data_IF_362264025468
#
_entry.id   IF_362264025468
#
_cell.length_a   1.000
_cell.length_b   1.000
_cell.length_c   1.000
_cell.angle_alpha   90.00
_cell.angle_beta   90.00
_cell.angle_gamma   90.00
#
_symmetry.space_group_name_H-M   'P 1'
#
loop_
_entity.id
_entity.type
_entity.pdbx_description
1 polymer ?
#
# COMPACT_ATOMS: atom_id res chain seq x y z
N UNK A 1 -28.92 -3.60 0.58
CA UNK A 1 -28.27 -2.72 1.58
C UNK A 1 -27.84 -4.07 2.42
N UNK A 2 -26.39 -3.99 2.66
CA UNK A 2 -25.66 -4.88 3.51
C UNK A 2 -26.00 -4.77 5.11
N UNK A 3 -26.69 -5.58 5.95
CA UNK A 3 -26.90 -5.81 7.12
C UNK A 3 -25.27 -6.24 8.29
N UNK A 4 -25.17 -5.30 8.96
CA UNK A 4 -24.08 -4.89 9.67
C UNK A 4 -24.66 -5.45 11.00
N UNK A 5 -23.87 -6.23 11.53
CA UNK A 5 -23.59 -6.55 12.64
C UNK A 5 -22.93 -5.90 13.57
N UNK A 6 -23.87 -5.33 14.33
CA UNK A 6 -23.45 -3.89 15.60
C UNK A 6 -21.90 -4.86 16.32
N UNK A 7 -22.07 -5.11 17.09
CA UNK A 7 -21.24 -6.23 17.67
C UNK A 7 -19.80 -6.62 17.13
N UNK A 8 -19.86 -7.13 15.70
CA UNK A 8 -18.82 -7.39 15.05
C UNK A 8 -17.81 -5.87 14.68
N UNK A 9 -18.78 -5.14 13.90
CA UNK A 9 -18.59 -3.61 13.44
C UNK A 9 -17.75 -3.16 14.65
N UNK A 10 -17.88 -2.72 15.92
CA UNK A 10 -17.30 -2.29 17.15
C UNK A 10 -16.23 -3.32 17.64
N UNK A 11 -16.16 -4.25 17.02
CA UNK A 11 -14.94 -5.43 17.30
C UNK A 11 -14.17 -5.18 16.47
N UNK A 12 -14.33 -5.03 15.20
CA UNK A 12 -12.82 -4.46 14.16
C UNK A 12 -12.65 -3.25 14.63
N UNK A 13 -13.50 -1.91 14.67
CA UNK A 13 -13.32 -0.62 15.21
C UNK A 13 -12.20 -0.38 16.28
N UNK A 14 -12.40 -1.26 17.31
CA UNK A 14 -11.28 -1.29 18.12
C UNK A 14 -10.03 -1.85 18.03
N UNK A 15 -9.66 -3.07 17.42
CA UNK A 15 -8.59 -3.59 16.38
C UNK A 15 -8.12 -2.08 15.28
N UNK A 16 -9.03 -1.59 14.91
CA UNK A 16 -8.09 -0.45 13.99
C UNK A 16 -7.80 0.87 14.87
N UNK A 17 -8.56 0.85 15.85
CA UNK A 17 -8.35 1.61 16.76
C UNK A 17 -6.88 1.80 17.21
N UNK A 18 -6.94 0.44 18.13
CA UNK A 18 -5.66 -0.33 18.51
C UNK A 18 -4.39 -0.33 17.89
N UNK A 19 -4.48 -0.07 16.47
CA UNK A 19 -3.37 -0.61 15.15
C UNK A 19 -2.75 1.12 15.19
N UNK A 20 -3.11 2.13 15.80
CA UNK A 20 -2.45 3.61 15.99
C UNK A 20 -1.90 3.81 16.82
N UNK A 21 -1.68 3.01 18.09
CA UNK A 21 -1.16 2.78 19.27
C UNK A 21 -0.31 2.35 19.91
N UNK A 22 0.37 1.91 19.71
CA UNK A 22 1.71 1.37 19.61
C UNK A 22 2.13 1.23 21.23
N UNK A 23 1.90 2.17 22.06
CA UNK A 23 1.75 1.95 23.65
C UNK A 23 0.68 1.65 24.56
N UNK A 24 -0.56 1.19 22.84
CA UNK A 24 -1.82 0.82 23.55
C UNK A 24 -2.51 1.81 24.63
N UNK A 25 -4.10 1.52 24.83
CA UNK A 25 -4.55 2.81 25.18
C UNK A 25 -5.29 1.86 26.36
N UNK A 26 -6.31 2.37 27.28
CA UNK A 26 -6.78 2.38 28.35
C UNK A 26 -7.84 2.07 28.39
N UNK A 27 -9.06 1.41 28.63
CA UNK A 27 -10.48 1.33 28.35
C UNK A 27 -11.47 2.88 28.49
N UNK A 28 -10.83 3.97 28.78
CA UNK A 28 -11.61 5.38 29.05
C UNK A 28 -11.27 5.70 28.25
N UNK A 29 -9.65 5.64 27.41
CA UNK A 29 -9.57 5.91 26.59
C UNK A 29 -10.40 5.57 25.21
N UNK A 30 -10.63 4.39 24.82
CA UNK A 30 -11.17 3.53 23.69
C UNK A 30 -12.38 3.92 24.01
N UNK A 31 -13.24 3.64 25.11
CA UNK A 31 -14.71 4.17 25.17
C UNK A 31 -14.63 5.72 24.79
N UNK A 32 -14.09 6.76 25.29
CA UNK A 32 -14.28 8.14 24.52
C UNK A 32 -14.27 7.55 22.74
N UNK A 33 -13.22 7.45 22.11
CA UNK A 33 -13.00 7.51 21.09
C UNK A 33 -13.95 6.83 20.02
N UNK A 34 -14.34 5.92 20.46
CA UNK A 34 -15.43 4.64 19.63
C UNK A 34 -16.51 5.31 20.13
N UNK A 35 -17.15 6.21 21.22
CA UNK A 35 -18.73 6.53 21.79
C UNK A 35 -19.16 5.89 21.89
N UNK A 36 -19.11 4.69 22.69
CA UNK A 36 -19.49 3.59 23.67
C UNK A 36 -18.98 3.63 24.92
N UNK A 37 -20.31 2.82 25.57
CA UNK A 37 -20.09 2.78 27.04
C UNK A 37 -19.03 1.64 27.27
N UNK A 38 -18.19 1.67 28.66
CA UNK A 38 -16.78 1.03 28.97
C UNK A 38 -17.23 -0.54 29.42
N UNK A 39 -18.59 -0.93 29.94
CA UNK A 39 -18.91 -1.33 29.83
C UNK A 39 -19.56 -2.67 28.66
N UNK A 40 -19.66 -1.68 27.53
CA UNK A 40 -19.75 -2.27 26.13
C UNK A 40 -18.57 -2.63 25.70
N UNK A 41 -17.50 -1.94 26.00
CA UNK A 41 -15.71 -1.66 25.38
C UNK A 41 -15.15 -2.73 26.35
N UNK A 42 -15.37 -3.35 27.40
CA UNK A 42 -15.08 -4.21 28.26
C UNK A 42 -15.27 -5.66 27.87
N UNK A 43 -16.51 -5.78 27.07
CA UNK A 43 -17.29 -7.05 27.34
C UNK A 43 -16.49 -7.68 25.72
N UNK A 44 -16.38 -6.65 24.76
CA UNK A 44 -15.99 -6.24 23.55
C UNK A 44 -14.37 -6.89 23.77
N UNK A 45 -13.71 -6.02 24.36
CA UNK A 45 -11.82 -6.15 24.73
C UNK A 45 -11.88 -7.53 25.13
N UNK A 46 -12.69 -8.34 26.63
CA UNK A 46 -12.80 -9.25 26.78
C UNK A 46 -12.89 -10.56 25.77
N UNK A 47 -13.52 -10.17 24.77
CA UNK A 47 -13.83 -11.58 23.65
C UNK A 47 -12.66 -11.59 22.42
N UNK A 48 -11.80 -10.13 22.27
CA UNK A 48 -10.52 -9.96 21.62
C UNK A 48 -9.50 -10.72 22.57
N UNK A 49 -9.18 -10.40 23.93
CA UNK A 49 -8.38 -10.88 24.41
C UNK A 49 -8.94 -12.65 24.51
N UNK A 50 -9.91 -13.43 24.37
CA UNK A 50 -9.83 -14.86 24.91
C UNK A 50 -9.48 -15.23 22.89
N UNK A 51 -9.79 -14.75 22.32
CA UNK A 51 -9.53 -14.80 20.55
C UNK A 51 -7.86 -14.89 20.49
N UNK A 52 -7.03 -14.02 21.41
CA UNK A 52 -5.75 -13.55 21.44
C UNK A 52 -5.70 -12.84 20.43
N UNK A 53 -6.56 -11.86 20.18
CA UNK A 53 -6.44 -10.75 18.74
C UNK A 53 -5.31 -9.31 20.13
N UNK A 54 -5.96 -8.79 21.25
CA UNK A 54 -5.64 -8.21 22.06
C UNK A 54 -4.86 -9.00 23.37
N UNK A 55 -3.74 -7.91 23.90
CA UNK A 55 -3.38 -8.36 25.18
C UNK A 55 -3.25 -7.35 25.84
N UNK A 56 -3.62 -7.03 27.72
CA UNK A 56 -3.85 -6.06 28.14
C UNK A 56 -2.46 -6.21 29.04
N UNK A 57 -1.52 -5.29 28.93
CA UNK A 57 -0.21 -5.22 29.68
C UNK A 57 -0.72 -4.42 31.56
N UNK A 58 -0.39 -5.65 32.20
CA UNK A 58 -0.40 -6.05 33.87
C UNK A 58 -0.28 -4.71 34.42
N UNK A 59 1.07 -3.69 33.95
CA UNK A 59 1.86 -2.78 34.87
C UNK A 59 0.78 -1.36 34.61
N UNK A 60 0.47 -1.10 33.26
CA UNK A 60 -0.14 0.07 33.24
C UNK A 60 -1.99 -0.09 32.93
N UNK A 61 -2.58 -1.35 32.76
CA UNK A 61 -3.87 -1.37 32.61
C UNK A 61 -4.30 -1.50 31.19
N UNK A 62 -3.30 -0.89 30.23
CA UNK A 62 -3.92 -0.70 29.09
C UNK A 62 -3.88 -2.24 28.02
N UNK A 63 -4.53 -1.61 26.85
CA UNK A 63 -4.80 -2.72 25.70
C UNK A 63 -4.15 -2.58 24.49
N UNK A 64 -3.41 -3.96 23.88
CA UNK A 64 -2.91 -3.51 22.72
C UNK A 64 -2.99 -4.60 21.82
N UNK A 65 -2.30 -4.67 20.45
CA UNK A 65 -2.62 -5.48 19.62
C UNK A 65 -1.67 -6.44 19.92
N UNK A 66 -2.05 -8.07 19.63
CA UNK A 66 -1.03 -9.07 20.00
C UNK A 66 -0.51 -9.31 18.83
N UNK A 67 0.31 -10.03 17.81
CA UNK A 67 1.03 -10.67 17.20
C UNK A 67 0.35 -11.51 16.65
N UNK A 68 -0.77 -11.84 17.40
CA UNK A 68 -1.50 -12.84 16.49
C UNK A 68 -2.70 -12.45 15.03
N UNK A 69 -2.59 -11.13 14.65
CA UNK A 69 -3.35 -10.20 13.44
C UNK A 69 -1.69 -10.72 12.68
N UNK A 70 -0.68 -10.37 12.87
CA UNK A 70 0.65 -10.79 12.27
C UNK A 70 0.75 -12.31 11.72
N UNK A 71 0.07 -13.22 12.65
CA UNK A 71 0.18 -14.55 12.18
C UNK A 71 -0.51 -14.76 11.12
N UNK A 72 -1.93 -14.29 10.83
CA UNK A 72 -2.94 -14.12 10.20
C UNK A 72 -2.62 -13.73 8.91
N UNK A 73 -2.05 -12.12 9.32
CA UNK A 73 -1.91 -11.43 7.80
C UNK A 73 -0.66 -12.48 7.26
N UNK A 74 0.32 -12.56 8.21
CA UNK A 74 1.51 -13.45 7.27
C UNK A 74 1.36 -14.48 6.57
N UNK A 75 0.15 -15.57 7.18
CA UNK A 75 -0.31 -16.67 6.48
C UNK A 75 -0.92 -16.28 4.92
N UNK A 76 -1.21 -15.16 5.01
CA UNK A 76 -1.89 -14.79 3.24
C UNK A 76 -1.62 -14.56 2.43
N UNK A 77 -0.20 -13.83 3.15
CA UNK A 77 1.13 -13.09 2.63
C UNK A 77 2.43 -14.00 1.64
N UNK A 78 2.22 -15.33 3.07
CA UNK A 78 3.25 -16.28 2.19
C UNK A 78 2.62 -16.78 1.38
N UNK A 79 1.37 -16.84 1.05
CA UNK A 79 1.21 -17.94 -0.37
C UNK A 79 0.43 -17.05 -1.63
N UNK A 80 1.38 -15.80 -1.26
CA UNK A 80 1.81 -14.99 -2.87
C UNK A 80 2.71 -14.95 -3.48
N UNK A 81 2.90 -15.81 -4.19
CA UNK A 81 4.05 -15.85 -5.36
C UNK A 81 4.33 -14.88 -5.60
N UNK A 82 4.47 -13.87 -5.65
CA UNK A 82 4.72 -12.25 -6.14
C UNK A 82 5.20 -12.00 -5.40
N UNK A 83 5.06 -12.04 -3.76
CA UNK A 83 6.04 -11.54 -2.83
C UNK A 83 7.52 -12.24 -2.70
N UNK A 84 7.33 -13.76 -2.63
CA UNK A 84 8.45 -14.55 -2.72
C UNK A 84 9.62 -14.95 -3.79
N UNK A 85 8.59 -14.58 -5.65
CA UNK A 85 9.61 -14.07 -6.62
C UNK A 85 10.12 -12.64 -6.70
N UNK A 86 9.49 -11.80 -6.09
CA UNK A 86 9.67 -10.32 -6.23
C UNK A 86 11.28 -9.71 -5.34
N UNK A 87 11.25 -10.72 -4.33
CA UNK A 87 11.95 -10.52 -3.28
C UNK A 87 13.78 -10.16 -3.91
N UNK A 88 14.16 -11.12 -4.01
CA UNK A 88 15.93 -10.97 -4.79
C UNK A 88 15.72 -9.96 -6.02
N UNK A 89 14.93 -9.74 -6.69
CA UNK A 89 14.68 -8.11 -7.80
C UNK A 89 15.03 -6.80 -6.97
N UNK A 90 13.85 -6.83 -6.22
CA UNK A 90 13.73 -5.69 -6.07
C UNK A 90 14.72 -5.18 -4.33
N UNK A 91 15.33 -6.16 -3.54
CA UNK A 91 17.02 -6.51 -3.33
C UNK A 91 17.63 -5.55 -4.13
N UNK A 92 17.98 -6.41 -5.46
CA UNK A 92 19.22 -5.95 -6.26
C UNK A 92 19.19 -4.64 -7.35
N UNK A 93 17.35 -4.29 -7.25
CA UNK A 93 17.03 -2.93 -7.76
C UNK A 93 17.43 -1.89 -6.51
N UNK A 94 17.25 -2.32 -5.46
CA UNK A 94 17.19 -1.45 -4.24
C UNK A 94 19.21 -0.91 -4.42
N UNK A 95 20.02 -1.71 -4.14
CA UNK A 95 21.04 -1.74 -4.28
C UNK A 95 21.52 -1.15 -5.62
N UNK A 96 20.94 -0.62 -6.55
CA UNK A 96 21.62 -0.34 -8.05
C UNK A 96 21.37 0.76 -8.30
N UNK A 97 20.24 1.28 -7.31
CA UNK A 97 19.63 2.85 -7.28
C UNK A 97 20.10 3.36 -5.85
N UNK A 98 20.27 2.59 -4.70
CA UNK A 98 20.31 3.22 -3.27
C UNK A 98 19.37 4.35 -3.11
N UNK A 99 18.03 3.51 -3.76
CA UNK A 99 16.71 3.98 -3.72
C UNK A 99 15.70 3.53 -2.70
N UNK A 100 14.82 3.54 -1.60
CA UNK A 100 13.44 2.44 -1.28
C UNK A 100 13.12 2.30 -2.49
N UNK A 101 12.86 0.97 -2.39
CA UNK A 101 11.55 -0.44 -3.53
C UNK A 101 10.49 -0.57 -3.14
N UNK A 102 9.47 -0.26 -3.32
CA UNK A 102 8.31 -0.99 -2.67
C UNK A 102 7.40 -1.82 -3.94
N UNK A 103 6.84 -2.62 -3.46
CA UNK A 103 6.27 -3.93 -4.41
C UNK A 103 5.06 -3.48 -3.58
N UNK A 104 3.77 -3.36 -4.26
CA UNK A 104 2.86 -3.11 -4.22
C UNK A 104 1.87 -4.47 -4.97
N UNK A 105 0.21 -4.59 -4.51
CA UNK A 105 -0.32 -4.96 -5.01
C UNK A 105 -1.93 -4.48 -5.31
N UNK A 106 -2.62 -4.60 -6.02
CA UNK A 106 -3.99 -4.27 -6.31
C UNK A 106 -5.52 -4.43 -5.07
N UNK A 107 -5.80 -3.62 -4.16
CA UNK A 107 -6.97 -4.16 -3.71
C UNK A 107 -7.83 -3.53 -4.35
N UNK A 108 -9.63 -3.53 -4.40
CA UNK A 108 -10.12 -2.67 -5.19
C UNK A 108 -9.43 -1.85 -5.73
N UNK A 109 -9.80 -0.51 -4.86
CA UNK A 109 -10.22 0.86 -5.54
C UNK A 109 -8.57 1.53 -5.19
N UNK A 110 -7.32 0.65 -4.09
CA UNK A 110 -6.32 0.90 -3.60
C UNK A 110 -5.17 0.38 -4.01
N UNK A 111 -3.69 0.84 -4.00
CA UNK A 111 -2.63 -0.45 -3.29
C UNK A 111 -2.40 -0.17 -2.32
N UNK A 112 -1.61 -1.52 -2.22
CA UNK A 112 -1.44 -2.32 -0.49
C UNK A 112 0.06 -2.49 -0.82
N UNK A 113 0.69 -1.84 0.34
CA UNK A 113 2.53 -2.33 -0.25
C UNK A 113 2.57 -3.50 0.81
N UNK A 114 2.96 -4.36 0.09
CA UNK A 114 3.41 -5.89 0.62
C UNK A 114 4.86 -5.89 0.95
N UNK A 115 5.59 -5.14 0.20
CA UNK A 115 7.39 -5.01 0.93
C UNK A 115 7.77 -3.79 0.61
N UNK A 116 9.00 -3.83 1.37
CA UNK A 116 9.69 -2.53 1.42
C UNK A 116 10.81 -2.80 1.51
N UNK A 117 11.81 -2.50 0.43
CA UNK A 117 13.28 -2.19 1.03
C UNK A 117 13.85 -1.50 1.26
N UNK A 118 14.51 -1.44 2.40
CA UNK A 118 15.11 0.24 2.50
C UNK A 118 16.14 0.32 1.75
N UNK A 119 16.42 1.97 1.62
CA UNK A 119 18.00 2.36 1.24
C UNK A 119 18.33 2.63 2.44
N UNK A 120 20.29 2.49 2.49
CA UNK A 120 20.69 3.26 3.61
C UNK A 120 21.03 4.56 2.97
N UNK A 121 20.01 5.39 3.94
CA UNK A 121 20.08 7.03 3.55
C UNK A 121 19.28 7.69 5.23
N UNK A 122 19.91 8.42 4.70
CA UNK A 122 19.51 9.40 5.84
C UNK A 122 18.38 9.62 6.29
N UNK A 123 17.70 9.97 5.16
CA UNK A 123 16.16 10.63 4.78
C UNK A 123 15.30 9.19 4.00
N UNK A 124 14.47 9.00 5.51
CA UNK A 124 13.65 8.09 4.88
C UNK A 124 12.13 8.15 4.40
N UNK A 125 11.76 7.52 4.15
CA UNK A 125 10.49 7.26 3.36
C UNK A 125 9.64 6.83 4.08
N UNK A 126 8.46 7.66 4.90
CA UNK A 126 7.63 7.18 5.65
C UNK A 126 6.65 6.30 5.75
N UNK A 127 6.72 5.15 4.25
CA UNK A 127 5.93 3.79 3.73
C UNK A 127 5.55 3.12 4.97
N UNK A 128 5.07 2.37 5.10
CA UNK A 128 5.01 1.04 5.71
C UNK A 128 3.89 -0.08 4.90
N UNK A 129 4.73 -1.26 5.49
CA UNK A 129 4.06 -2.87 4.95
C UNK A 129 2.55 -2.47 5.50
N UNK A 130 1.51 -2.80 4.35
CA UNK A 130 0.40 -2.85 5.18
C UNK A 130 -0.67 -1.72 4.55
N UNK A 131 0.05 -0.50 4.46
CA UNK A 131 -0.69 1.00 3.98
C UNK A 131 -0.97 0.88 2.58
N UNK A 132 -2.39 1.72 2.81
CA UNK A 132 -3.35 1.33 1.53
C UNK A 132 -2.85 3.11 1.20
N UNK A 133 -2.79 3.14 -0.43
CA UNK A 133 -3.20 4.19 -1.27
C UNK A 133 -4.14 4.25 -2.05
N UNK A 134 -4.61 5.07 -2.59
CA UNK A 134 -5.34 5.48 -4.07
C UNK A 134 -4.42 5.23 -5.37
N UNK A 135 -5.19 4.33 -6.19
CA UNK A 135 -4.40 3.82 -7.04
C UNK A 135 -3.78 5.34 -8.15
N UNK A 136 -4.87 6.05 -8.43
CA UNK A 136 -4.61 7.17 -9.19
C UNK A 136 -3.79 8.40 -9.12
N UNK A 137 -3.39 8.41 -7.72
CA UNK A 137 -2.35 9.39 -7.34
C UNK A 137 -0.52 8.50 -7.12
N UNK A 138 -0.56 7.40 -7.06
CA UNK A 138 1.00 6.80 -6.96
C UNK A 138 1.13 5.98 -8.24
N UNK A 139 2.85 6.38 -8.30
CA UNK A 139 3.64 5.59 -9.62
C UNK A 139 2.92 4.36 -9.49
N UNK A 140 3.17 3.36 -8.98
CA UNK A 140 2.71 1.99 -9.12
C UNK A 140 1.10 1.61 -9.01
N UNK A 141 0.32 2.86 -8.56
CA UNK A 141 -1.10 2.36 -8.79
C UNK A 141 -1.28 3.33 -10.59
N UNK A 142 -0.63 4.10 -10.79
CA UNK A 142 -0.92 4.39 -12.32
C UNK A 142 -0.41 3.64 -13.28
N UNK A 143 1.01 2.86 -13.24
CA UNK A 143 1.48 2.11 -13.81
C UNK A 143 0.57 0.50 -13.90
N UNK A 144 -0.21 0.12 -13.00
CA UNK A 144 -1.45 -0.81 -13.03
C UNK A 144 -2.67 -0.56 -13.72
N UNK A 145 -2.81 1.09 -13.31
CA UNK A 145 -4.24 1.45 -13.89
C UNK A 145 -4.03 1.83 -15.40
N UNK A 146 -2.76 1.89 -15.85
CA UNK A 146 -2.87 1.76 -17.52
C UNK A 146 -3.15 0.50 -18.28
N UNK A 147 -2.91 -0.44 -17.93
CA UNK A 147 -3.18 -1.80 -18.29
C UNK A 147 -4.95 -2.27 -17.64
N UNK A 148 -5.85 -1.50 -17.00
CA UNK A 148 -6.86 -1.63 -17.35
C UNK A 148 -7.98 -1.64 -18.52
N UNK A 149 -9.28 -2.01 -18.47
CA UNK A 149 -10.07 -1.43 -19.37
C UNK A 149 -10.64 0.22 -18.91
N UNK A 150 -10.99 0.79 -19.94
CA UNK A 150 -11.90 2.24 -19.70
C UNK A 150 -12.87 2.02 -19.09
N UNK A 151 -13.67 1.34 -18.82
CA UNK A 151 -14.76 0.63 -17.51
C UNK A 151 -14.17 1.02 -16.41
N UNK A 152 -13.31 0.10 -15.82
CA UNK A 152 -12.76 -0.15 -14.44
C UNK A 152 -12.08 0.92 -14.32
N UNK A 153 -11.26 1.68 -15.03
CA UNK A 153 -10.46 2.93 -14.43
C UNK A 153 -11.53 3.86 -14.28
N UNK A 154 -13.14 4.02 -15.12
CA UNK A 154 -13.91 4.42 -14.14
C UNK A 154 -15.17 4.32 -13.05
N UNK A 155 -14.73 3.08 -12.94
CA UNK A 155 -15.26 2.35 -12.31
C UNK A 155 -14.70 2.75 -10.92
N UNK A 156 -13.26 2.28 -10.99
CA UNK A 156 -12.16 2.72 -9.98
C UNK A 156 -12.42 4.16 -8.91
N UNK A 157 -12.04 5.16 -10.46
CA UNK A 157 -12.11 6.56 -10.19
C UNK A 157 -13.55 7.40 -9.51
N UNK A 158 -14.74 6.52 -9.68
CA UNK A 158 -16.11 6.71 -9.47
C UNK A 158 -16.15 6.62 -7.78
N UNK A 159 -15.72 4.96 -7.32
CA UNK A 159 -15.21 4.14 -6.03
C UNK A 159 -13.68 5.40 -4.98
N UNK A 160 -13.31 6.14 -5.85
CA UNK A 160 -12.00 6.34 -5.10
C UNK A 160 -12.35 7.82 -4.30
N UNK A 161 -12.18 8.20 -3.15
CA UNK A 161 -12.30 9.75 -2.79
C UNK A 161 -11.06 10.67 -3.43
N UNK A 162 -11.53 11.41 -4.34
CA UNK A 162 -10.17 12.55 -5.18
C UNK A 162 -10.00 13.44 -4.59
N UNK A 163 -9.29 13.47 -3.65
CA UNK A 163 -8.42 14.76 -2.91
C UNK A 163 -7.21 14.98 -3.45
N UNK A 164 -7.29 16.46 -3.77
CA UNK A 164 -6.01 17.50 -4.23
C UNK A 164 -4.92 17.61 -2.72
N UNK A 165 -3.95 16.49 -3.32
CA UNK A 165 -3.19 16.58 -1.87
C UNK A 165 -1.76 17.41 -1.89
N UNK A 166 -1.63 17.68 -3.30
CA UNK A 166 -0.61 18.86 -3.84
C UNK A 166 -1.28 19.73 -4.99
N UNK A 167 -0.26 20.55 -5.62
CA UNK A 167 -0.49 21.48 -6.47
C UNK A 167 -0.49 20.42 -8.06
N UNK A 168 0.46 19.18 -8.24
CA UNK A 168 0.67 18.36 -9.13
C UNK A 168 -0.66 17.12 -8.93
N UNK A 169 -1.03 16.83 -8.15
CA UNK A 169 -2.15 15.81 -7.84
C UNK A 169 -3.59 15.85 -9.26
N UNK A 170 -3.34 15.00 -9.52
CA UNK A 170 -4.41 14.75 -10.78
C UNK A 170 -5.74 14.50 -10.40
N UNK A 171 -6.45 15.84 -10.83
CA UNK A 171 -8.21 15.36 -10.29
C UNK A 171 -9.61 15.51 -10.88
N UNK A 172 -8.94 15.08 -12.34
CA UNK A 172 -9.39 15.33 -13.37
C UNK A 172 -9.68 13.73 -13.80
N UNK A 173 -10.58 13.15 -14.54
CA UNK A 173 -10.26 11.40 -14.80
C UNK A 173 -9.79 11.76 -16.14
N UNK A 174 -10.05 12.46 -17.06
CA UNK A 174 -9.76 12.85 -18.27
C UNK A 174 -8.23 13.14 -18.57
N UNK A 175 -7.60 13.58 -17.58
CA UNK A 175 -6.13 14.16 -17.63
C UNK A 175 -5.63 12.36 -16.92
N UNK A 176 -6.09 12.07 -16.11
CA UNK A 176 -5.52 10.29 -15.99
C UNK A 176 -5.74 9.88 -16.93
N UNK A 177 -7.11 9.46 -17.85
CA UNK A 177 -7.06 8.59 -18.76
C UNK A 177 -5.69 8.90 -19.72
N UNK A 178 -5.37 10.04 -20.08
CA UNK A 178 -4.25 11.21 -21.19
C UNK A 178 -3.11 10.49 -20.81
N UNK A 179 -2.93 10.38 -19.25
CA UNK A 179 -1.82 9.83 -18.91
C UNK A 179 -1.19 8.28 -18.72
N UNK A 180 -2.26 7.76 -18.62
CA UNK A 180 -2.25 6.01 -18.17
C UNK A 180 -2.27 5.38 -19.95
N UNK A 181 -1.92 6.72 -20.96
CA UNK A 181 -2.14 6.02 -22.62
C UNK A 181 -0.82 6.31 -22.56
N UNK A 182 -0.26 7.50 -22.03
CA UNK A 182 1.61 7.32 -22.16
C UNK A 182 1.98 6.35 -21.23
N UNK A 183 1.98 6.43 -20.33
CA UNK A 183 2.23 5.08 -19.31
C UNK A 183 2.34 4.04 -19.97
N UNK A 184 0.92 3.54 -20.34
CA UNK A 184 0.83 1.94 -21.22
C UNK A 184 2.31 2.21 -22.56
N UNK A 185 2.50 3.13 -23.03
CA UNK A 185 3.56 3.26 -24.44
C UNK A 185 4.62 2.86 -23.21
N UNK A 186 5.06 4.39 -22.78
CA UNK A 186 6.44 3.70 -22.25
C UNK A 186 6.80 2.55 -21.16
N UNK A 187 5.52 2.24 -20.58
CA UNK A 187 6.18 1.29 -19.71
C UNK A 187 6.21 1.49 -18.58
N UNK A 188 6.00 2.45 -17.88
CA UNK A 188 6.34 3.07 -16.70
C UNK A 188 5.18 4.56 -15.82
N UNK A 189 5.06 4.37 -14.82
CA UNK A 189 4.42 5.88 -14.83
C UNK A 189 5.74 6.58 -13.14
N UNK A 190 5.37 7.69 -13.36
CA UNK A 190 6.00 8.57 -12.44
C UNK A 190 4.56 9.32 -11.76
N UNK A 191 4.91 9.30 -10.58
CA UNK A 191 4.66 10.15 -9.28
C UNK A 191 5.36 11.43 -8.81
N UNK A 192 5.39 12.40 -9.59
CA UNK A 192 6.07 13.59 -9.56
C UNK A 192 5.47 14.69 -8.92
N UNK A 193 5.81 14.21 -7.55
CA UNK A 193 5.24 15.17 -6.19
C UNK A 193 3.47 15.45 -6.04
N UNK A 194 2.65 14.33 -6.53
CA UNK A 194 1.37 14.46 -6.60
C UNK A 194 1.04 14.25 -5.19
N UNK A 195 1.76 12.73 -5.00
CA UNK A 195 1.02 12.08 -3.75
C UNK A 195 1.69 12.62 -2.59
N UNK A 196 2.74 13.44 -2.43
CA UNK A 196 3.65 14.34 -1.55
C UNK A 196 4.81 15.04 -2.32
N UNK A 197 4.60 16.55 -1.81
CA UNK A 197 5.55 17.25 -1.88
C UNK A 197 6.79 17.06 -1.61
N UNK A 198 7.92 17.17 -2.41
CA UNK A 198 9.14 16.63 -1.98
C UNK A 198 9.33 15.53 -2.17
N UNK A 199 8.38 14.55 -2.85
CA UNK A 199 8.80 13.06 -3.01
C UNK A 199 8.41 12.66 -4.20
N UNK A 200 9.21 11.98 -5.02
CA UNK A 200 9.40 11.22 -6.69
C UNK A 200 9.15 9.99 -6.48
N UNK A 201 8.42 8.84 -7.22
CA UNK A 201 8.46 7.89 -7.21
C UNK A 201 8.72 7.32 -8.83
N UNK A 202 9.50 5.95 -9.16
CA UNK A 202 8.84 5.82 -10.37
C UNK A 202 8.73 4.48 -10.44
N UNK A 203 7.18 4.19 -11.21
CA UNK A 203 6.76 2.52 -10.57
C UNK A 203 6.43 1.90 -12.34
N UNK A 204 6.98 0.31 -12.39
CA UNK A 204 6.50 -0.36 -13.54
C UNK A 204 5.57 -1.51 -12.98
N UNK A 205 4.55 -2.08 -14.13
CA UNK A 205 3.72 -3.24 -13.56
C UNK A 205 4.17 -4.40 -13.63
N UNK A 206 4.00 -5.16 -12.76
CA UNK A 206 4.32 -6.63 -12.80
C UNK A 206 3.03 -7.67 -13.44
N UNK A 207 3.56 -8.31 -14.01
CA UNK A 207 2.49 -9.25 -14.93
C UNK A 207 2.78 -10.50 -14.75
N UNK A 208 1.53 -11.33 -14.49
CA UNK A 208 1.76 -12.98 -14.67
C UNK A 208 1.43 -13.60 -15.80
N UNK A 209 1.51 -15.16 -15.67
CA UNK A 209 1.15 -16.23 -16.91
C UNK A 209 0.27 -15.53 -17.55
N UNK A 210 -0.95 -15.02 -17.49
CA UNK A 210 -2.26 -14.61 -18.27
C UNK A 210 -1.78 -12.95 -18.90
N UNK A 211 -0.69 -12.45 -18.60
CA UNK A 211 -0.37 -10.88 -19.00
C UNK A 211 -1.24 -9.87 -18.42
N UNK A 212 -1.69 -10.23 -17.10
CA UNK A 212 -2.51 -9.26 -16.06
C UNK A 212 -1.53 -8.94 -15.06
N UNK A 213 -2.05 -7.71 -15.33
CA UNK A 213 -0.92 -7.26 -13.97
C UNK A 213 -0.93 -7.76 -12.76
N UNK A 214 -0.51 -8.10 -12.15
CA UNK A 214 -0.17 -8.68 -10.41
C UNK A 214 0.01 -7.81 -9.43
N UNK A 215 0.97 -7.06 -9.86
CA UNK A 215 1.51 -6.20 -8.89
C UNK A 215 1.79 -5.01 -9.97
N UNK A 216 2.54 -3.91 -9.10
CA UNK A 216 4.05 -3.41 -9.30
C UNK A 216 4.87 -2.81 -8.65
N UNK A 217 6.24 -2.71 -9.01
CA UNK A 217 7.48 -2.14 -7.96
C UNK A 217 7.38 -0.71 -8.41
N UNK A 218 8.13 0.16 -6.95
CA UNK A 218 8.90 1.25 -7.41
C UNK A 218 9.87 1.45 -7.06
N UNK A 219 10.53 2.45 -7.41
CA UNK A 219 11.79 3.36 -7.05
C UNK A 219 10.73 4.51 -6.46
N UNK A 220 11.56 5.09 -5.62
CA UNK A 220 10.60 6.19 -4.27
C UNK A 220 11.98 6.90 -3.20
N UNK A 221 11.64 8.01 -3.52
CA UNK A 221 13.17 9.00 -3.04
C UNK A 221 12.24 10.43 -2.86
N UNK A 222 13.44 11.08 -1.80
CA UNK A 222 13.17 13.04 -2.34
C UNK A 222 13.52 13.44 -3.74
N UNK A 223 12.40 14.38 -3.82
CA UNK A 223 12.53 15.14 -5.36
C UNK A 223 14.32 15.45 -5.43
N UNK A 224 14.72 15.93 -4.44
CA UNK A 224 16.63 16.62 -4.57
C UNK A 224 17.18 15.17 -4.66
N UNK A 225 17.23 13.65 -4.39
CA UNK A 225 17.80 12.49 -4.75
C UNK A 225 17.44 12.09 -6.25
N UNK A 226 16.01 11.60 -6.03
CA UNK A 226 15.13 11.13 -7.35
C UNK A 226 14.77 12.87 -8.30
N UNK A 227 15.92 13.14 -9.01
CA UNK A 227 15.46 14.31 -9.94
C UNK A 227 15.32 14.17 -11.11
N UNK A 228 14.75 15.00 -11.96
CA UNK A 228 14.03 14.77 -12.88
C UNK A 228 14.47 14.12 -13.93
N UNK A 229 15.82 14.88 -14.12
CA UNK A 229 16.77 14.37 -15.09
C UNK A 229 17.42 12.58 -15.00
N UNK A 230 16.89 12.16 -13.69
CA UNK A 230 17.25 10.86 -13.74
C UNK A 230 15.89 10.08 -13.80
N UNK A 231 14.95 10.36 -14.01
CA UNK A 231 13.89 9.65 -13.97
C UNK A 231 13.61 8.51 -15.28
N UNK A 232 14.23 8.92 -16.51
CA UNK A 232 14.31 7.76 -17.62
C UNK A 232 15.70 6.60 -17.01
N UNK A 233 16.61 6.86 -16.38
CA UNK A 233 17.30 5.61 -15.74
C UNK A 233 16.79 5.43 -14.91
N UNK A 234 15.98 5.85 -14.08
CA UNK A 234 15.58 4.49 -13.11
C UNK A 234 14.12 4.17 -13.65
N UNK A 235 13.52 4.59 -14.57
CA UNK A 235 12.45 3.97 -15.15
C UNK A 235 13.27 2.88 -16.16
N UNK A 236 14.24 3.26 -16.85
CA UNK A 236 14.96 1.84 -17.18
C UNK A 236 15.20 0.70 -16.46
N UNK A 237 15.83 0.84 -15.23
CA UNK A 237 16.31 -0.10 -14.17
C UNK A 237 14.82 -0.78 -13.26
N UNK A 238 13.49 0.48 -13.28
CA UNK A 238 11.99 -0.33 -12.52
C UNK A 238 11.64 -1.40 -13.87
N UNK A 239 11.70 -0.92 -14.94
CA UNK A 239 11.16 -1.58 -15.94
C UNK A 239 11.87 -3.25 -15.99
N UNK A 240 13.37 -3.24 -16.08
CA UNK A 240 14.09 -3.97 -16.25
C UNK A 240 13.73 -5.20 -15.19
N UNK A 241 13.46 -4.83 -14.42
CA UNK A 241 13.33 -6.03 -12.19
C UNK A 241 11.96 -6.17 -12.69
N UNK A 242 11.28 -5.45 -13.18
CA UNK A 242 9.46 -5.64 -12.75
C UNK A 242 9.24 -7.11 -14.12
N UNK A 243 10.20 -6.48 -15.27
CA UNK A 243 10.08 -7.56 -16.56
C UNK A 243 10.93 -8.81 -15.78
N UNK A 244 11.88 -8.93 -15.23
CA UNK A 244 12.42 -10.10 -14.74
C UNK A 244 11.25 -10.91 -13.76
N UNK A 245 10.82 -10.02 -12.80
CA UNK A 245 9.56 -10.66 -11.88
C UNK A 245 8.58 -11.35 -12.36
N UNK A 246 8.36 -10.79 -13.63
CA UNK A 246 7.04 -10.88 -14.59
C UNK A 246 7.55 -12.61 -14.91
N UNK A 247 8.29 -12.43 -15.40
CA UNK A 247 9.07 -13.76 -16.40
C UNK A 247 9.26 -14.76 -15.20
N UNK A 248 9.61 -14.29 -14.42
CA UNK A 248 9.46 -15.76 -12.89
C UNK A 248 8.28 -16.07 -12.60
N UNK A 249 7.00 -14.99 -12.94
CA UNK A 249 5.81 -15.19 -12.65
C UNK A 249 4.66 -16.02 -14.43
N UNK A 250 5.99 -16.15 -14.76
CA UNK A 250 5.39 -17.40 -16.24
C UNK A 250 4.97 -16.01 -17.45
N UNK A 251 4.87 -14.83 -17.11
CA UNK A 251 5.11 -13.82 -18.42
C UNK A 251 5.71 -13.92 -19.65
N UNK A 252 5.14 -14.01 -21.02
CA UNK A 252 6.18 -14.51 -21.87
C UNK A 252 6.05 -13.06 -23.09
N UNK A 253 5.58 -11.79 -22.58
CA UNK A 253 5.75 -11.16 -23.91
C UNK A 253 4.61 -11.23 -24.51
#
# INVERSE_FOLDING_TARGET
>A
MIEIVQSVDRTLTILELLSNYNEGLGITEISSMIDLHKSTVHRLLGTLIYKGFVVQDTATNKYKLSLKLYELGSKRIADMDILKTSKPYTEKLMKTVNEVVHLVIRDENDIVYIDKVEADNTIRMASTIGRRSPLYRTSVGKAMLAYLSDEEIEEIWNNSKIEKLTEYTITELEALKKELKEIKEKGYAVDNEENELGVRCIGAPVFNHNGCVEGAISISGPAIRVTKDKIEEFAEEVKKYAGLISKELGYRG
#
